data_IF_921768000982
#
_entry.id   IF_921768000982
#
_cell.length_a   1.000
_cell.length_b   1.000
_cell.length_c   1.000
_cell.angle_alpha   90.00
_cell.angle_beta   90.00
_cell.angle_gamma   90.00
#
_symmetry.space_group_name_H-M   'P 1'
#
loop_
_entity.id
_entity.type
_entity.pdbx_description
1 polymer ?
#
# COMPACT_ATOMS: atom_id res chain seq x y z
N UNK A 1 -5.35 -11.97 -32.68
CA UNK A 1 -5.14 -11.02 -31.92
C UNK A 1 -5.27 -11.58 -30.33
N UNK A 2 -3.37 -11.87 -29.95
CA UNK A 2 -3.50 -12.72 -28.68
C UNK A 2 -3.55 -11.44 -27.84
N UNK A 3 -4.25 -11.72 -26.67
CA UNK A 3 -4.84 -10.92 -25.53
C UNK A 3 -3.21 -10.52 -24.63
N UNK A 4 -2.62 -10.08 -24.76
CA UNK A 4 -1.27 -9.94 -23.46
C UNK A 4 -2.41 -10.06 -22.51
N UNK A 5 -1.64 -10.85 -21.12
CA UNK A 5 -2.22 -10.93 -20.06
C UNK A 5 -0.53 -10.02 -19.39
N UNK A 6 -0.70 -9.00 -19.01
CA UNK A 6 0.10 -8.71 -17.88
C UNK A 6 -0.03 -9.17 -16.94
N UNK A 7 0.95 -10.02 -16.45
CA UNK A 7 0.99 -10.48 -15.14
C UNK A 7 1.59 -9.81 -14.47
N UNK A 8 0.56 -8.58 -13.31
CA UNK A 8 0.84 -7.42 -12.68
C UNK A 8 0.43 -8.07 -11.12
N UNK A 9 2.66 -8.39 -10.80
CA UNK A 9 2.43 -8.38 -9.14
C UNK A 9 1.18 -7.46 -8.11
N UNK A 10 0.83 -8.23 -7.64
CA UNK A 10 -0.20 -7.41 -6.64
C UNK A 10 0.81 -7.65 -5.24
N UNK A 11 1.55 -6.42 -4.69
CA UNK A 11 2.16 -6.76 -3.53
C UNK A 11 1.48 -6.87 -2.29
N UNK A 12 1.76 -8.40 -1.56
CA UNK A 12 0.88 -8.20 -0.54
C UNK A 12 2.44 -8.70 0.75
N UNK A 13 2.33 -7.99 1.76
CA UNK A 13 3.10 -8.00 2.64
C UNK A 13 2.80 -8.67 3.69
N UNK A 14 3.55 -9.44 4.44
CA UNK A 14 3.36 -10.01 6.05
C UNK A 14 4.24 -9.33 6.51
N UNK A 15 3.58 -8.76 7.78
CA UNK A 15 4.39 -8.03 8.47
C UNK A 15 4.70 -8.45 10.23
N UNK A 16 5.53 -9.26 10.60
CA UNK A 16 5.36 -9.88 11.91
C UNK A 16 6.71 -8.96 12.81
N UNK A 17 5.96 -8.83 14.18
CA UNK A 17 6.58 -8.22 15.13
C UNK A 17 7.70 -9.36 16.31
N UNK A 18 8.80 -8.81 16.37
CA UNK A 18 9.46 -9.64 17.15
C UNK A 18 8.73 -9.67 18.29
N UNK A 19 8.94 -10.57 18.68
CA UNK A 19 8.41 -11.46 20.36
C UNK A 19 6.60 -11.58 20.35
N UNK A 20 5.80 -11.64 18.69
CA UNK A 20 4.45 -11.54 18.69
C UNK A 20 4.43 -12.49 17.82
N UNK A 21 4.18 -13.72 17.84
CA UNK A 21 4.66 -15.00 16.98
C UNK A 21 2.74 -14.49 16.34
N UNK A 22 1.94 -14.09 16.86
CA UNK A 22 0.48 -14.78 16.78
C UNK A 22 0.05 -13.22 15.66
N UNK A 23 1.01 -11.91 15.95
CA UNK A 23 0.23 -10.38 15.25
C UNK A 23 0.82 -10.12 14.08
N UNK A 24 -0.51 -10.46 13.23
CA UNK A 24 -0.26 -10.60 11.62
C UNK A 24 -0.56 -8.94 11.14
N UNK A 25 0.27 -8.38 10.41
CA UNK A 25 0.23 -7.41 9.77
C UNK A 25 0.12 -7.71 8.36
N UNK A 26 -0.85 -7.21 8.09
CA UNK A 26 -1.14 -7.78 6.11
C UNK A 26 -1.12 -6.16 5.66
N UNK A 27 0.31 -5.67 4.43
CA UNK A 27 -0.51 -5.17 3.67
C UNK A 27 -0.73 -5.28 2.59
N UNK A 28 -1.79 -4.78 2.05
CA UNK A 28 -2.15 -5.16 0.50
C UNK A 28 -2.53 -3.99 -0.39
N UNK A 29 -2.49 -4.13 -2.06
CA UNK A 29 -2.21 -3.33 -2.88
C UNK A 29 -3.74 -3.65 -3.55
N UNK A 30 -4.05 -2.47 -3.92
CA UNK A 30 -5.13 -2.51 -5.28
C UNK A 30 -4.13 -2.60 -6.32
N UNK A 31 -4.68 -3.07 -7.47
CA UNK A 31 -4.05 -3.08 -9.11
C UNK A 31 -3.14 -1.87 -9.73
N UNK A 32 -4.17 -1.06 -9.74
CA UNK A 32 -3.86 0.22 -9.98
C UNK A 32 -2.52 1.13 -8.85
N UNK A 33 -2.11 0.20 -7.95
CA UNK A 33 -1.30 0.97 -6.71
C UNK A 33 -2.06 1.89 -6.09
N UNK A 34 -3.27 2.68 -6.71
CA UNK A 34 -3.98 3.69 -5.79
C UNK A 34 -4.36 3.56 -4.50
N UNK A 35 -4.84 2.35 -4.09
CA UNK A 35 -4.94 1.74 -3.28
C UNK A 35 -4.55 0.89 -2.02
N UNK A 36 -4.33 1.16 -0.94
CA UNK A 36 -3.48 0.79 0.19
C UNK A 36 -4.29 0.18 1.66
N UNK A 37 -4.69 -0.81 1.74
CA UNK A 37 -4.85 -1.28 3.26
C UNK A 37 -3.85 -2.08 3.27
N UNK A 38 -3.59 -1.73 5.19
CA UNK A 38 -3.36 -2.21 6.37
C UNK A 38 -4.24 -2.80 7.46
N UNK A 39 -4.11 -4.13 7.30
CA UNK A 39 -4.77 -4.76 7.99
C UNK A 39 -3.62 -5.40 9.55
N UNK A 40 -4.41 -5.65 10.47
CA UNK A 40 -4.17 -6.49 11.02
C UNK A 40 -5.31 -7.28 12.07
N UNK A 41 -4.77 -8.57 11.86
CA UNK A 41 -5.55 -10.07 12.13
C UNK A 41 -6.67 -9.51 11.27
N UNK A 42 -7.04 -9.50 10.29
CA UNK A 42 -7.73 -9.20 9.25
C UNK A 42 -8.68 -8.00 9.28
N UNK A 43 -8.69 -6.60 10.57
CA UNK A 43 -9.22 -5.86 10.58
C UNK A 43 -8.31 -4.55 9.95
N UNK A 44 -8.97 -3.68 9.12
CA UNK A 44 -8.67 -2.46 8.29
C UNK A 44 -8.21 -1.57 9.71
N UNK A 45 -6.36 -1.38 9.54
CA UNK A 45 -6.31 -0.22 10.79
C UNK A 45 -5.82 0.99 10.24
N UNK A 46 -5.26 0.68 8.70
CA UNK A 46 -4.91 2.45 7.98
C UNK A 46 -4.95 2.44 6.49
N UNK A 47 -5.88 3.03 5.78
CA UNK A 47 -6.23 2.92 4.23
C UNK A 47 -5.81 4.18 3.78
N UNK A 48 -5.00 3.70 2.59
CA UNK A 48 -4.39 5.18 1.86
C UNK A 48 -5.29 5.09 0.68
N UNK A 49 -5.63 6.29 -0.11
CA UNK A 49 -6.65 6.25 -1.29
C UNK A 49 -5.69 7.69 -2.21
N UNK A 50 -5.18 7.27 -3.37
CA UNK A 50 -4.71 8.30 -3.90
C UNK A 50 -5.91 9.17 -4.45
N UNK A 51 -6.11 10.56 -4.54
CA UNK A 51 -7.37 11.20 -4.96
C UNK A 51 -6.48 12.51 -5.64
N UNK A 52 -7.40 13.37 -6.36
CA UNK A 52 -7.35 13.93 -7.10
C UNK A 52 -7.75 15.36 -6.49
N UNK A 53 -6.53 16.13 -6.24
CA UNK A 53 -6.59 17.07 -5.77
C UNK A 53 -5.70 18.27 -6.85
N UNK A 54 -7.21 19.39 -7.54
CA UNK A 54 -6.88 20.70 -8.20
C UNK A 54 -6.54 19.81 -9.79
N UNK A 55 -7.20 19.26 -10.42
CA UNK A 55 -7.22 18.22 -11.40
C UNK A 55 -5.77 18.20 -12.28
N UNK A 56 -4.41 18.10 -11.49
CA UNK A 56 -3.59 18.30 -11.68
C UNK A 56 -2.01 17.58 -10.87
N UNK A 57 -2.97 17.61 -9.34
CA UNK A 57 -1.99 17.03 -8.66
C UNK A 57 -2.69 15.68 -8.19
N UNK A 58 -1.78 14.47 -8.04
CA UNK A 58 -2.34 13.22 -7.17
C UNK A 58 -2.04 13.20 -5.99
N UNK A 59 -2.30 13.61 -4.80
CA UNK A 59 -2.08 13.32 -3.26
C UNK A 59 -2.33 11.93 -2.52
N UNK A 60 -1.77 11.48 -2.05
CA UNK A 60 -2.19 10.20 -1.00
C UNK A 60 -2.52 10.21 0.32
N UNK A 61 -4.00 10.78 0.01
CA UNK A 61 -4.35 10.75 1.86
C UNK A 61 -4.77 9.51 2.36
N UNK A 62 -3.73 9.19 3.50
CA UNK A 62 -3.89 8.31 4.56
C UNK A 62 -5.14 8.30 5.67
N UNK A 63 -5.73 7.42 5.82
CA UNK A 63 -6.74 7.41 7.18
C UNK A 63 -6.05 6.32 8.09
N UNK A 64 -5.86 6.69 9.31
CA UNK A 64 -5.38 6.08 10.44
C UNK A 64 -6.08 5.89 11.38
N UNK A 65 -6.72 4.77 12.00
CA UNK A 65 -7.55 4.58 12.90
C UNK A 65 -7.04 5.09 14.14
N UNK A 66 -8.20 5.02 15.33
CA UNK A 66 -7.56 5.87 16.06
C UNK A 66 -6.89 4.60 17.00
N UNK A 67 -5.87 4.90 18.10
CA UNK A 67 -4.97 4.23 18.97
C UNK A 67 -4.17 3.24 17.80
N UNK A 68 -4.03 3.24 16.49
CA UNK A 68 -2.49 2.91 15.67
C UNK A 68 -1.85 3.74 15.60
N UNK A 69 -0.45 3.23 15.75
CA UNK A 69 1.03 4.29 14.97
C UNK A 69 0.60 4.40 13.97
N UNK A 70 1.06 6.10 14.05
CA UNK A 70 0.97 6.95 12.40
C UNK A 70 2.34 6.66 12.39
N UNK A 71 3.62 6.51 12.80
CA UNK A 71 4.76 6.45 12.70
C UNK A 71 4.82 4.84 12.00
N UNK A 72 4.51 3.98 12.50
CA UNK A 72 4.41 2.65 12.10
C UNK A 72 3.83 2.62 10.53
N UNK A 73 2.26 2.79 10.45
CA UNK A 73 2.19 2.76 9.30
C UNK A 73 2.80 3.71 8.18
N UNK A 74 3.51 4.72 8.67
CA UNK A 74 4.38 5.75 7.41
C UNK A 74 5.50 4.92 6.67
N UNK A 75 6.06 4.12 8.06
CA UNK A 75 7.34 3.48 7.98
C UNK A 75 7.08 2.14 6.58
N UNK A 76 6.05 1.56 7.24
CA UNK A 76 5.26 0.81 5.93
C UNK A 76 5.07 1.35 4.54
N UNK A 77 4.43 2.32 4.59
CA UNK A 77 4.32 2.99 3.15
C UNK A 77 5.81 3.32 2.32
N UNK A 78 6.72 3.82 3.35
CA UNK A 78 7.78 4.39 3.00
C UNK A 78 8.92 2.70 2.38
N UNK A 79 8.97 2.00 3.11
CA UNK A 79 9.36 0.52 2.63
C UNK A 79 8.43 0.14 1.60
N UNK A 80 7.26 0.11 1.41
CA UNK A 80 6.74 -0.20 0.07
C UNK A 80 7.46 0.68 -1.43
N UNK A 81 7.22 2.14 -0.96
CA UNK A 81 8.14 2.55 -1.90
C UNK A 81 9.13 2.38 -2.48
N UNK A 82 9.82 1.63 -1.26
CA UNK A 82 11.12 1.65 -1.76
C UNK A 82 10.95 -0.06 -2.90
N UNK A 83 10.91 -0.63 -2.22
CA UNK A 83 10.31 -2.18 -3.07
C UNK A 83 9.63 -2.24 -4.45
N UNK A 84 8.36 -1.22 -4.36
CA UNK A 84 7.93 -0.94 -6.07
C UNK A 84 9.54 0.25 -6.71
N UNK A 85 9.93 -0.40 -7.58
CA UNK A 85 11.29 0.55 -8.00
C UNK A 85 9.96 1.34 -8.78
N UNK A 86 10.88 2.57 -9.17
CA UNK A 86 10.19 3.55 -9.82
C UNK A 86 10.69 3.05 -11.60
N UNK A 87 9.61 1.79 -11.93
CA UNK A 87 9.72 1.07 -13.14
C UNK A 87 8.52 1.37 -14.23
N UNK A 88 8.60 1.98 -14.95
CA UNK A 88 7.34 2.04 -16.02
C UNK A 88 6.34 2.99 -16.39
N UNK A 89 6.29 4.08 -16.55
CA UNK A 89 5.30 4.92 -16.95
C UNK A 89 5.75 6.50 -17.05
N UNK A 90 5.97 7.13 -18.19
CA UNK A 90 5.99 6.50 -19.67
C UNK A 90 6.42 7.59 -20.65
N UNK A 91 7.40 7.56 -21.35
CA UNK A 91 8.05 8.55 -22.39
C UNK A 91 7.10 9.86 -22.70
N UNK A 92 7.87 11.03 -22.20
CA UNK A 92 7.48 11.79 -23.22
C UNK A 92 9.21 11.95 -23.77
#
# INVERSE_FOLDING_TARGET
MSRSSLIQWKPHFTIWLPGKANDEFTLSSDFFRTHYKIRHNGVIIAEAVQKWVLCFKKEMALTVRPGVDQAFVAALLVIKRQIVPHGQGGGV
#
